data_IF_244921436726
#
_entry.id   IF_244921436726
#
_cell.length_a   1.000
_cell.length_b   1.000
_cell.length_c   1.000
_cell.angle_alpha   90.00
_cell.angle_beta   90.00
_cell.angle_gamma   90.00
#
_symmetry.space_group_name_H-M   'P 1'
#
loop_
_entity.id
_entity.type
_entity.pdbx_description
1 polymer ?
#
# COMPACT_ATOMS: atom_id res chain seq x y z
N UNK A 1 -45.80 10.18 -6.47
CA UNK A 1 -45.14 11.07 -5.52
C UNK A 1 -44.54 10.82 -4.47
N UNK A 2 -42.82 10.76 -4.76
CA UNK A 2 -42.19 10.05 -3.50
C UNK A 2 -41.52 10.87 -2.19
N UNK A 3 -41.94 10.68 -1.49
CA UNK A 3 -41.42 11.94 -0.06
C UNK A 3 -40.03 11.41 -0.15
N UNK A 4 -38.60 12.37 0.04
CA UNK A 4 -37.45 12.56 -0.02
C UNK A 4 -37.13 13.05 1.09
N UNK A 5 -37.00 13.16 2.24
CA UNK A 5 -36.26 13.48 3.34
C UNK A 5 -34.79 13.64 3.19
N UNK A 6 -34.10 15.00 2.96
CA UNK A 6 -32.95 15.10 3.26
C UNK A 6 -32.64 15.68 4.38
N UNK A 7 -31.53 15.37 5.33
CA UNK A 7 -31.36 15.48 6.96
C UNK A 7 -29.79 15.97 7.23
N UNK A 8 -29.31 17.22 7.08
CA UNK A 8 -28.15 17.91 7.06
C UNK A 8 -27.76 17.68 8.37
N UNK A 9 -26.40 17.63 8.57
CA UNK A 9 -26.31 17.85 10.11
C UNK A 9 -24.77 17.80 10.03
N UNK A 10 -24.32 19.54 10.83
CA UNK A 10 -23.17 20.15 11.22
C UNK A 10 -21.97 19.78 11.86
N UNK A 11 -21.30 20.11 11.75
CA UNK A 11 -20.01 20.47 12.63
C UNK A 11 -20.33 20.17 14.10
N UNK A 12 -21.45 20.91 14.37
CA UNK A 12 -21.71 20.60 15.75
C UNK A 12 -23.11 20.46 15.99
N UNK A 13 -23.25 19.62 15.46
CA UNK A 13 -24.61 18.59 15.72
C UNK A 13 -25.45 19.55 15.61
N UNK A 14 -26.41 20.57 14.84
CA UNK A 14 -27.19 20.99 14.31
C UNK A 14 -27.62 20.43 13.18
N UNK A 15 -29.19 19.93 13.20
CA UNK A 15 -29.59 18.99 12.20
C UNK A 15 -31.14 19.75 11.47
N UNK A 16 -30.99 20.13 10.28
CA UNK A 16 -31.61 20.50 9.23
C UNK A 16 -32.16 19.27 8.59
N UNK A 17 -33.50 19.51 8.51
CA UNK A 17 -34.17 18.72 7.53
C UNK A 17 -35.35 19.17 6.32
N UNK A 18 -35.45 19.28 5.21
CA UNK A 18 -36.60 19.46 4.23
C UNK A 18 -36.87 18.24 3.83
N UNK A 19 -38.58 18.35 3.43
CA UNK A 19 -38.86 17.23 2.83
C UNK A 19 -39.07 17.34 1.02
N UNK A 20 -38.46 17.11 0.14
CA UNK A 20 -38.99 17.00 -1.00
C UNK A 20 -39.73 15.77 -1.54
N UNK A 21 -41.16 16.54 -2.20
CA UNK A 21 -42.38 15.86 -2.66
C UNK A 21 -41.89 15.44 -4.38
N UNK A 22 -41.38 14.03 -4.41
CA UNK A 22 -40.40 14.19 -5.74
C UNK A 22 -41.63 13.69 -6.20
N UNK A 23 -42.44 14.49 -7.27
CA UNK A 23 -43.62 14.35 -8.42
C UNK A 23 -42.96 13.24 -9.73
N UNK A 24 -42.60 12.11 -9.18
CA UNK A 24 -42.31 11.20 -10.52
C UNK A 24 -43.68 10.71 -11.32
N UNK A 25 -44.15 12.30 -12.00
CA UNK A 25 -44.98 12.40 -12.60
C UNK A 25 -44.64 13.03 -14.11
N UNK A 26 -43.16 13.04 -14.93
CA UNK A 26 -42.85 12.67 -16.71
C UNK A 26 -41.59 11.64 -16.54
N UNK A 27 -41.50 11.20 -17.74
CA UNK A 27 -40.15 10.58 -18.49
C UNK A 27 -39.23 11.45 -18.14
N UNK A 28 -39.24 12.78 -18.23
CA UNK A 28 -38.41 13.80 -17.97
C UNK A 28 -36.62 13.62 -16.93
N UNK A 29 -37.53 12.74 -15.90
CA UNK A 29 -36.24 13.16 -14.60
C UNK A 29 -35.31 11.58 -14.82
N UNK A 30 -35.77 11.09 -15.63
CA UNK A 30 -35.15 9.55 -15.64
C UNK A 30 -34.31 10.14 -16.41
N UNK A 31 -32.60 9.92 -16.66
CA UNK A 31 -31.50 9.81 -17.85
C UNK A 31 -31.73 8.16 -18.31
N UNK A 32 -31.80 7.89 -19.57
CA UNK A 32 -32.16 7.09 -20.41
C UNK A 32 -30.37 6.57 -20.68
N UNK A 33 -29.80 5.22 -20.32
CA UNK A 33 -28.44 4.76 -20.27
C UNK A 33 -29.03 3.77 -21.91
N UNK A 34 -29.90 2.88 -21.27
CA UNK A 34 -30.09 1.99 -22.71
C UNK A 34 -31.22 1.67 -22.96
N UNK A 35 -31.79 1.35 -24.08
CA UNK A 35 -32.93 1.02 -24.22
C UNK A 35 -33.30 -0.31 -22.92
N UNK A 36 -34.92 0.10 -22.17
CA UNK A 36 -35.11 -0.59 -21.03
C UNK A 36 -34.36 -0.31 -19.52
N UNK A 37 -33.56 0.46 -20.08
CA UNK A 37 -32.40 1.27 -18.58
C UNK A 37 -32.71 2.41 -17.84
N UNK A 38 -32.82 3.20 -17.21
CA UNK A 38 -33.55 4.14 -16.88
C UNK A 38 -32.85 4.68 -15.69
N UNK A 39 -31.74 5.55 -15.49
CA UNK A 39 -31.22 6.06 -13.98
C UNK A 39 -31.96 7.72 -13.33
N UNK A 40 -31.85 8.03 -12.21
CA UNK A 40 -31.80 8.42 -11.63
C UNK A 40 -30.83 8.59 -10.15
N UNK A 41 -30.40 9.86 -10.11
CA UNK A 41 -29.27 9.72 -8.90
C UNK A 41 -29.52 11.24 -7.94
N UNK A 42 -29.64 11.03 -6.96
CA UNK A 42 -28.73 12.44 -5.84
C UNK A 42 -27.55 12.21 -5.12
N UNK A 43 -26.79 13.37 -5.83
CA UNK A 43 -26.94 14.23 -6.29
C UNK A 43 -26.84 13.93 -7.89
N UNK A 44 -27.82 14.87 -8.55
CA UNK A 44 -28.02 14.52 -10.69
C UNK A 44 -26.54 13.96 -11.01
N UNK A 45 -26.91 13.11 -11.97
CA UNK A 45 -26.04 12.57 -12.55
C UNK A 45 -25.32 13.69 -13.90
N UNK A 46 -24.50 13.74 -14.33
CA UNK A 46 -24.40 14.94 -15.70
C UNK A 46 -23.89 13.89 -16.29
N UNK A 47 -24.09 13.75 -17.36
CA UNK A 47 -23.50 13.29 -18.88
C UNK A 47 -22.46 14.35 -19.13
N UNK A 48 -21.20 13.64 -19.59
CA UNK A 48 -20.30 14.27 -20.52
C UNK A 48 -20.53 14.32 -22.29
N UNK A 49 -20.09 15.11 -22.46
CA UNK A 49 -19.80 14.77 -24.62
C UNK A 49 -19.78 13.64 -25.32
N UNK A 50 -18.83 13.19 -24.01
CA UNK A 50 -18.32 11.63 -24.50
C UNK A 50 -19.24 10.43 -23.99
N UNK A 51 -20.15 11.14 -23.51
CA UNK A 51 -21.37 10.11 -22.98
C UNK A 51 -20.64 9.19 -21.49
N UNK A 52 -19.77 9.67 -21.01
CA UNK A 52 -18.84 9.86 -19.08
C UNK A 52 -20.28 10.01 -18.34
N UNK A 53 -20.65 9.37 -17.38
CA UNK A 53 -21.43 9.52 -16.56
C UNK A 53 -20.65 10.18 -15.31
N UNK A 54 -20.87 11.09 -14.55
CA UNK A 54 -20.27 12.09 -13.66
C UNK A 54 -21.51 12.30 -12.67
N UNK A 55 -20.54 12.04 -11.09
CA UNK A 55 -22.12 12.60 -9.91
C UNK A 55 -20.83 13.51 -9.27
N UNK A 56 -21.10 14.59 -9.03
CA UNK A 56 -20.11 15.20 -8.04
C UNK A 56 -20.73 15.44 -6.63
N UNK A 57 -20.36 15.02 -5.56
CA UNK A 57 -20.15 14.82 -3.83
C UNK A 57 -19.14 15.81 -3.56
N UNK A 58 -19.80 16.43 -2.25
CA UNK A 58 -18.82 17.08 -1.55
C UNK A 58 -18.75 16.96 0.10
N UNK A 59 -18.48 17.75 0.64
CA UNK A 59 -18.46 17.99 2.44
C UNK A 59 -19.68 18.48 2.54
N UNK A 60 -20.56 19.20 1.85
CA UNK A 60 -21.93 19.33 2.41
C UNK A 60 -22.90 18.45 2.02
N UNK A 61 -22.44 17.58 1.68
CA UNK A 61 -23.31 16.17 1.03
C UNK A 61 -23.36 14.76 1.77
N UNK A 62 -22.30 14.90 2.71
CA UNK A 62 -21.60 13.69 3.67
C UNK A 62 -21.20 12.79 2.58
N UNK A 63 -21.18 13.18 1.05
CA UNK A 63 -20.37 12.29 0.02
C UNK A 63 -21.68 11.13 -0.31
N UNK A 64 -22.92 11.52 0.06
CA UNK A 64 -24.00 10.51 -0.18
C UNK A 64 -24.41 10.54 -1.59
N UNK A 65 -24.15 9.07 -2.14
CA UNK A 65 -25.41 9.34 -3.23
C UNK A 65 -26.54 8.38 -3.52
N UNK A 66 -27.53 9.03 -3.03
CA UNK A 66 -29.09 7.91 -3.80
C UNK A 66 -29.13 7.77 -5.01
N UNK A 67 -28.87 6.00 -5.54
CA UNK A 67 -29.01 5.33 -6.63
C UNK A 67 -30.82 4.95 -6.68
N UNK A 68 -31.61 5.11 -7.71
CA UNK A 68 -32.57 4.38 -8.10
C UNK A 68 -32.66 4.04 -9.66
N UNK A 69 -32.21 2.93 -10.08
CA UNK A 69 -31.77 1.91 -11.39
C UNK A 69 -33.23 1.24 -11.81
N UNK A 70 -34.29 1.85 -12.95
CA UNK A 70 -35.36 1.33 -13.41
C UNK A 70 -35.03 0.56 -14.06
N UNK A 71 -35.53 -1.04 -14.75
CA UNK A 71 -35.32 -1.89 -15.82
C UNK A 71 -36.42 -1.90 -16.42
N UNK A 72 -36.71 -2.33 -17.25
CA UNK A 72 -38.38 -2.57 -18.26
C UNK A 72 -39.02 -3.68 -17.77
N UNK A 73 -38.53 -4.36 -17.25
CA UNK A 73 -38.69 -5.94 -17.28
C UNK A 73 -38.45 -6.28 -15.27
N UNK A 74 -39.04 -6.85 -14.65
CA UNK A 74 -38.34 -7.53 -13.45
C UNK A 74 -37.65 -8.82 -13.61
N UNK A 75 -37.68 -9.61 -14.86
CA UNK A 75 -37.13 -10.54 -15.04
C UNK A 75 -34.78 -10.03 -15.55
N UNK A 76 -35.14 -8.77 -16.17
CA UNK A 76 -33.88 -7.91 -16.24
C UNK A 76 -32.84 -8.27 -14.97
N UNK A 77 -31.72 -8.82 -15.37
CA UNK A 77 -30.77 -8.77 -14.52
C UNK A 77 -29.55 -7.19 -14.56
N UNK A 78 -29.63 -6.80 -13.02
CA UNK A 78 -29.48 -5.25 -13.14
C UNK A 78 -28.98 -5.12 -11.53
N UNK A 79 -27.50 -4.26 -11.59
CA UNK A 79 -27.07 -4.03 -10.28
C UNK A 79 -26.05 -3.22 -10.50
N UNK A 80 -25.60 -2.20 -9.37
CA UNK A 80 -24.49 -1.37 -9.38
C UNK A 80 -23.14 -1.51 -8.58
N UNK A 81 -22.05 -1.86 -8.87
CA UNK A 81 -20.78 -2.33 -8.52
C UNK A 81 -20.24 -0.71 -8.22
N UNK A 82 -20.43 -0.29 -6.68
CA UNK A 82 -19.99 1.25 -6.57
C UNK A 82 -18.68 1.81 -6.66
N UNK A 83 -17.56 0.71 -6.88
CA UNK A 83 -16.38 0.58 -6.68
C UNK A 83 -15.51 -0.28 -7.48
N UNK A 84 -15.20 -0.31 -8.71
CA UNK A 84 -14.55 -1.61 -9.69
C UNK A 84 -13.18 -1.64 -9.14
N UNK A 85 -12.62 -1.42 -7.82
CA UNK A 85 -11.19 -2.00 -7.37
C UNK A 85 -11.71 -2.21 -5.98
N UNK A 86 -13.00 -2.15 -5.26
CA UNK A 86 -12.62 -3.11 -4.50
C UNK A 86 -13.85 -4.37 -5.02
N UNK A 87 -13.10 -5.29 -4.19
CA UNK A 87 -13.68 -7.13 -4.48
C UNK A 87 -14.80 -7.26 -3.52
N UNK A 88 -15.64 -6.06 -2.91
CA UNK A 88 -16.75 -6.59 -1.73
C UNK A 88 -17.38 -7.16 -1.41
N UNK A 89 -17.33 -8.57 -2.32
CA UNK A 89 -17.88 -10.00 -2.15
C UNK A 89 -16.47 -11.11 -2.28
N UNK A 90 -15.68 -10.86 -2.39
CA UNK A 90 -14.18 -11.38 -2.02
C UNK A 90 -14.17 -13.25 -3.32
N UNK A 91 -14.81 -12.94 -4.03
CA UNK A 91 -14.81 -13.50 -5.62
C UNK A 91 -13.87 -13.85 -6.53
N UNK A 92 -12.93 -12.52 -6.19
CA UNK A 92 -11.58 -12.47 -7.32
C UNK A 92 -11.95 -11.64 -8.41
N UNK A 93 -13.35 -10.91 -8.69
CA UNK A 93 -13.90 -10.42 -9.63
C UNK A 93 -14.15 -8.55 -9.15
N UNK A 94 -13.32 -7.70 -8.91
CA UNK A 94 -13.46 -6.84 -8.35
C UNK A 94 -14.43 -5.81 -9.03
N UNK A 95 -14.70 -6.01 -10.08
CA UNK A 95 -15.30 -5.09 -11.30
C UNK A 95 -17.03 -5.66 -11.53
N UNK A 96 -17.14 -6.78 -10.52
CA UNK A 96 -18.36 -7.03 -11.44
C UNK A 96 -19.18 -7.38 -9.86
N UNK A 97 -19.30 -6.85 -8.72
CA UNK A 97 -19.74 -6.70 -7.70
C UNK A 97 -21.68 -6.29 -7.73
N UNK A 98 -21.79 -7.02 -6.58
CA UNK A 98 -23.22 -6.59 -6.71
C UNK A 98 -23.91 -5.49 -5.18
N UNK A 99 -22.88 -4.71 -5.62
CA UNK A 99 -23.44 -3.77 -4.35
C UNK A 99 -24.87 -3.39 -3.72
N UNK A 100 -25.56 -2.86 -5.31
CA UNK A 100 -26.67 -2.55 -4.99
C UNK A 100 -27.60 -2.90 -6.33
N UNK A 101 -28.74 -3.39 -5.77
CA UNK A 101 -29.83 -4.05 -6.71
C UNK A 101 -30.90 -2.81 -7.38
N UNK A 102 -30.88 -3.33 -8.52
CA UNK A 102 -32.16 -2.32 -9.63
C UNK A 102 -33.55 -2.28 -8.72
N UNK A 103 -34.45 -1.32 -9.14
CA UNK A 103 -35.56 -1.27 -8.58
C UNK A 103 -35.89 -0.76 -7.57
N UNK A 104 -34.72 -0.85 -7.02
CA UNK A 104 -34.66 -0.07 -5.09
C UNK A 104 -33.93 1.45 -5.37
N UNK A 105 -35.07 2.17 -4.41
CA UNK A 105 -33.73 3.45 -3.44
C UNK A 105 -32.92 2.79 -2.60
N UNK A 106 -31.76 3.09 -2.90
CA UNK A 106 -30.43 3.14 -2.34
C UNK A 106 -29.63 4.28 -2.12
N UNK A 107 -29.06 4.02 -0.59
CA UNK A 107 -28.19 5.15 -0.28
C UNK A 107 -26.27 4.81 -0.24
N UNK A 108 -25.78 5.54 -0.97
CA UNK A 108 -24.49 4.48 -0.84
C UNK A 108 -23.80 5.99 -0.12
N UNK A 109 -22.99 6.01 0.65
CA UNK A 109 -21.67 7.12 1.02
C UNK A 109 -20.25 6.48 0.48
N UNK A 110 -20.04 7.57 0.25
CA UNK A 110 -18.51 7.42 -0.51
C UNK A 110 -17.41 8.00 0.72
N UNK A 111 -16.23 7.71 0.56
CA UNK A 111 -15.19 8.16 1.27
C UNK A 111 -14.12 8.56 0.56
N UNK A 112 -14.23 10.03 0.63
CA UNK A 112 -12.89 10.69 -0.10
C UNK A 112 -11.63 10.63 0.05
N UNK A 113 -10.87 9.97 -0.46
CA UNK A 113 -9.94 8.92 -0.41
C UNK A 113 -8.78 9.12 -1.86
N UNK A 114 -9.53 9.46 -2.39
CA UNK A 114 -8.97 10.26 -4.17
C UNK A 114 -9.92 10.92 -4.77
N UNK A 115 -9.50 11.61 -5.99
CA UNK A 115 -10.26 12.62 -6.50
C UNK A 115 -11.68 12.49 -6.73
N UNK A 116 -11.60 11.00 -7.19
CA UNK A 116 -13.10 10.34 -7.52
C UNK A 116 -12.77 9.06 -7.33
N UNK A 117 -14.20 7.78 -7.20
CA UNK A 117 -14.35 6.48 -7.27
C UNK A 117 -14.78 6.14 -8.68
N UNK A 118 -14.44 5.34 -9.09
CA UNK A 118 -15.00 4.57 -10.53
C UNK A 118 -16.29 3.51 -9.82
N UNK A 119 -17.07 3.70 -10.82
CA UNK A 119 -18.74 2.26 -10.52
C UNK A 119 -18.94 2.19 -11.70
N UNK A 120 -19.41 0.90 -11.72
CA UNK A 120 -20.28 0.14 -13.04
C UNK A 120 -21.42 -0.05 -12.62
N UNK A 121 -22.23 0.25 -13.67
CA UNK A 121 -23.65 -0.08 -13.77
C UNK A 121 -23.70 -1.18 -14.93
N UNK A 122 -24.35 -2.57 -14.34
CA UNK A 122 -24.52 -3.88 -14.91
C UNK A 122 -26.18 -3.66 -15.51
N UNK A 123 -26.79 -4.14 -16.46
CA UNK A 123 -27.52 -4.51 -17.00
C UNK A 123 -27.85 -5.65 -18.04
N UNK A 124 -28.77 -6.83 -18.01
CA UNK A 124 -28.97 -7.32 -19.32
C UNK A 124 -30.28 -7.74 -19.39
N UNK A 125 -31.06 -7.57 -20.53
CA UNK A 125 -32.37 -7.87 -20.27
C UNK A 125 -32.77 -9.45 -20.20
N UNK A 126 -34.02 -9.31 -20.20
CA UNK A 126 -34.38 -11.07 -20.39
C UNK A 126 -34.44 -11.31 -21.69
N UNK A 127 -33.52 -12.47 -22.21
CA UNK A 127 -33.12 -12.99 -23.44
C UNK A 127 -31.82 -12.38 -24.48
N UNK A 128 -31.37 -11.75 -23.78
CA UNK A 128 -30.26 -11.00 -24.42
C UNK A 128 -29.26 -11.26 -23.64
N UNK A 129 -28.19 -12.32 -24.74
CA UNK A 129 -26.83 -12.96 -24.49
C UNK A 129 -25.78 -12.09 -24.17
N UNK A 130 -25.63 -10.73 -24.95
CA UNK A 130 -24.52 -9.33 -24.33
C UNK A 130 -25.23 -8.44 -23.18
N UNK A 131 -24.43 -8.67 -21.96
CA UNK A 131 -24.76 -7.60 -20.88
C UNK A 131 -24.20 -6.04 -21.25
N UNK A 132 -25.10 -4.84 -21.26
CA UNK A 132 -24.48 -3.72 -21.18
C UNK A 132 -24.02 -3.18 -19.46
N UNK A 133 -22.33 -2.45 -19.81
CA UNK A 133 -21.97 -2.43 -19.05
C UNK A 133 -21.37 -0.89 -19.16
N UNK A 134 -21.70 -0.43 -18.23
CA UNK A 134 -20.98 1.50 -17.88
C UNK A 134 -20.81 2.14 -16.96
N UNK A 135 -19.60 2.77 -17.16
CA UNK A 135 -18.92 3.04 -15.89
C UNK A 135 -19.52 4.71 -15.41
N UNK A 136 -19.29 5.10 -14.44
CA UNK A 136 -19.69 6.24 -13.63
C UNK A 136 -18.64 6.77 -12.70
N UNK A 137 -18.59 8.00 -12.78
CA UNK A 137 -17.48 8.36 -12.00
C UNK A 137 -18.31 9.24 -10.48
N UNK A 138 -17.82 9.26 -9.51
CA UNK A 138 -18.13 9.85 -8.45
C UNK A 138 -17.09 10.88 -8.10
N UNK A 139 -17.11 12.12 -8.24
CA UNK A 139 -15.89 13.23 -8.19
C UNK A 139 -15.97 13.70 -6.87
N UNK A 140 -15.24 14.11 -6.05
CA UNK A 140 -15.09 14.41 -4.65
C UNK A 140 -14.88 16.23 -4.71
N UNK A 141 -15.74 17.06 -4.82
CA UNK A 141 -15.91 18.37 -5.15
C UNK A 141 -14.62 19.27 -4.25
N UNK A 142 -14.75 18.68 -2.85
CA UNK A 142 -13.70 19.59 -1.72
C UNK A 142 -12.32 18.54 -1.46
N UNK A 143 -12.16 17.94 -2.81
CA UNK A 143 -10.79 16.77 -1.94
C UNK A 143 -9.61 17.72 -2.64
N UNK A 144 -8.89 18.18 -1.35
CA UNK A 144 -8.19 18.89 -1.19
C UNK A 144 -6.69 18.14 -1.13
N UNK A 145 -6.52 17.19 -1.06
CA UNK A 145 -4.78 16.27 -0.74
C UNK A 145 -5.27 14.30 -1.28
N UNK A 146 -4.52 14.83 -2.11
CA UNK A 146 -4.37 13.11 -2.99
C UNK A 146 -3.94 11.98 -2.22
N UNK A 147 -4.11 10.86 -1.88
CA UNK A 147 -3.13 9.60 -2.00
C UNK A 147 -2.70 9.19 -3.68
N UNK A 148 -1.51 8.93 -3.65
CA UNK A 148 -1.22 8.37 -5.10
C UNK A 148 -1.79 7.63 -5.60
N UNK A 149 -2.00 6.76 -6.97
CA UNK A 149 -2.96 5.83 -7.33
C UNK A 149 -2.26 4.82 -6.75
N UNK A 150 -1.01 4.52 -6.77
CA UNK A 150 -0.70 3.14 -6.36
C UNK A 150 -1.38 3.03 -4.59
N UNK A 151 -1.34 4.24 -3.50
CA UNK A 151 -1.69 3.87 -2.37
C UNK A 151 -3.37 3.98 -2.47
N UNK A 152 -4.08 4.34 -3.45
CA UNK A 152 -5.32 4.29 -3.70
C UNK A 152 -5.94 2.86 -3.94
N UNK A 153 -5.14 2.11 -4.44
CA UNK A 153 -5.38 0.47 -4.44
C UNK A 153 -5.44 0.45 -3.27
N UNK A 154 -3.89 -0.02 -2.57
CA UNK A 154 -3.89 -0.43 -0.99
C UNK A 154 -4.92 0.18 -0.14
N UNK A 155 -4.93 1.56 -0.16
CA UNK A 155 -6.43 1.92 0.61
C UNK A 155 -8.04 1.15 0.34
N UNK A 156 -8.06 0.57 -1.22
CA UNK A 156 -9.07 0.16 -1.32
C UNK A 156 -9.17 -1.26 -0.98
N UNK A 157 -7.78 -1.43 -1.10
CA UNK A 157 -7.77 -2.96 -0.73
C UNK A 157 -7.97 -3.36 0.84
N UNK A 158 -7.63 -2.31 1.67
CA UNK A 158 -7.51 -2.54 3.36
C UNK A 158 -8.84 -2.33 3.50
N UNK A 159 -9.96 -0.74 3.02
CA UNK A 159 -11.32 -0.83 3.21
C UNK A 159 -11.88 -2.06 2.77
N UNK A 160 -11.70 -2.66 2.17
CA UNK A 160 -12.69 -4.01 1.95
C UNK A 160 -12.82 -5.17 2.84
N UNK A 161 -11.03 -5.07 3.17
CA UNK A 161 -10.47 -6.21 4.28
C UNK A 161 -11.30 -5.63 5.61
N UNK A 162 -11.35 -4.34 6.02
CA UNK A 162 -11.58 -3.86 7.08
C UNK A 162 -13.40 -4.34 7.39
N UNK A 163 -13.71 -4.07 5.71
CA UNK A 163 -15.14 -4.06 5.95
C UNK A 163 -15.78 -5.73 6.41
N UNK A 164 -14.84 -6.57 5.38
CA UNK A 164 -15.19 -7.67 5.69
C UNK A 164 -15.11 -8.73 6.86
N UNK A 165 -13.59 -8.20 8.30
CA UNK A 165 -13.77 -8.64 8.61
C UNK A 165 -15.02 -8.80 10.03
N UNK A 166 -15.18 -10.18 10.37
CA UNK A 166 -15.79 -10.45 11.66
C UNK A 166 -15.07 -9.77 12.98
N UNK A 167 -15.05 -8.64 13.39
CA UNK A 167 -14.62 -8.58 14.82
C UNK A 167 -15.59 -8.99 15.82
N UNK A 168 -16.79 -10.00 15.75
CA UNK A 168 -17.20 -10.32 16.63
C UNK A 168 -17.13 -12.05 17.10
N UNK A 169 -16.24 -12.19 15.31
CA UNK A 169 -15.53 -13.42 15.83
C UNK A 169 -14.60 -14.13 17.02
N UNK A 170 -13.58 -12.57 17.29
CA UNK A 170 -12.91 -12.80 18.54
C UNK A 170 -12.36 -11.15 18.77
N UNK A 171 -12.01 -11.07 19.89
CA UNK A 171 -11.41 -10.02 20.49
C UNK A 171 -10.04 -9.45 19.82
N UNK A 172 -9.13 -10.53 19.05
CA UNK A 172 -8.38 -10.21 18.24
C UNK A 172 -8.36 -9.86 16.87
N UNK A 173 -9.62 -10.05 16.09
CA UNK A 173 -10.31 -9.59 15.14
C UNK A 173 -11.22 -7.98 15.31
N UNK A 174 -11.21 -7.89 16.63
CA UNK A 174 -11.66 -6.10 16.88
C UNK A 174 -10.36 -5.61 16.71
N UNK A 175 -9.29 -6.06 17.24
CA UNK A 175 -8.13 -5.50 17.77
C UNK A 175 -7.17 -5.11 16.42
N UNK A 176 -7.41 -6.32 15.65
CA UNK A 176 -6.75 -6.10 14.36
C UNK A 176 -7.04 -5.10 13.07
N UNK A 177 -8.56 -5.28 13.10
CA UNK A 177 -9.63 -4.27 12.84
C UNK A 177 -9.33 -2.66 13.09
N UNK A 178 -9.46 -2.35 14.07
CA UNK A 178 -8.67 -1.01 14.66
C UNK A 178 -7.38 -0.54 13.96
N UNK A 179 -6.05 -1.51 14.20
CA UNK A 179 -5.31 -1.31 13.38
C UNK A 179 -4.92 -1.00 12.14
N UNK A 180 -5.45 -1.56 11.68
CA UNK A 180 -6.26 -1.87 10.07
C UNK A 180 -6.75 -0.54 9.59
N UNK A 181 -7.69 -0.31 9.91
CA UNK A 181 -8.32 0.92 10.08
C UNK A 181 -7.41 2.35 10.50
N UNK A 182 -6.38 2.10 11.56
CA UNK A 182 -5.20 3.19 11.44
C UNK A 182 -3.90 3.43 10.64
N UNK A 183 -3.92 2.41 9.74
CA UNK A 183 -3.06 1.83 8.61
C UNK A 183 -3.75 2.75 7.10
N UNK A 184 -5.01 2.50 7.30
CA UNK A 184 -5.55 2.78 6.13
C UNK A 184 -5.78 4.28 6.27
N UNK A 185 -5.76 4.78 7.73
CA UNK A 185 -5.85 6.30 7.72
C UNK A 185 -4.19 6.71 7.85
N UNK A 186 -3.78 6.39 7.87
CA UNK A 186 -1.89 6.64 7.58
C UNK A 186 -1.70 6.87 6.29
N UNK A 187 -2.23 6.06 5.68
CA UNK A 187 -1.38 5.81 4.04
C UNK A 187 -0.69 6.89 3.13
N UNK A 188 -1.27 8.11 3.59
CA UNK A 188 -1.16 9.77 3.02
C UNK A 188 0.27 10.20 3.74
N UNK A 189 1.31 9.75 4.54
CA UNK A 189 2.25 9.78 5.48
C UNK A 189 3.36 8.57 5.76
N UNK A 190 4.17 8.68 4.93
CA UNK A 190 5.24 7.52 4.97
C UNK A 190 5.62 6.68 6.41
N UNK A 191 5.95 7.55 6.92
CA UNK A 191 6.22 7.18 8.48
C UNK A 191 5.32 6.56 9.15
N UNK A 192 4.23 7.03 9.40
CA UNK A 192 3.06 6.98 10.36
C UNK A 192 2.95 5.50 9.78
N UNK A 193 2.55 5.29 7.96
CA UNK A 193 1.84 4.41 7.13
C UNK A 193 3.12 3.21 7.70
N UNK A 194 4.40 3.26 7.72
CA UNK A 194 5.22 2.45 8.16
C UNK A 194 5.35 1.97 9.74
N UNK A 195 5.19 2.64 10.57
CA UNK A 195 4.52 2.59 12.24
C UNK A 195 3.53 1.69 12.48
N UNK A 196 2.33 2.04 11.14
CA UNK A 196 1.41 1.22 11.28
C UNK A 196 1.21 -0.28 10.78
N UNK A 197 2.17 -0.23 9.90
CA UNK A 197 2.47 -1.61 9.07
C UNK A 197 3.28 -2.36 10.08
N UNK A 198 4.39 -1.88 10.85
CA UNK A 198 4.88 -2.46 11.83
C UNK A 198 4.05 -3.29 13.15
N UNK A 199 3.43 -1.85 13.42
CA UNK A 199 2.58 -2.97 15.21
C UNK A 199 1.41 -3.31 14.32
N UNK A 200 0.50 -3.87 13.41
CA UNK A 200 0.46 -4.66 12.72
C UNK A 200 0.98 -6.05 12.09
N UNK A 201 2.22 -6.07 12.11
CA UNK A 201 2.66 -7.34 11.77
C UNK A 201 3.11 -7.77 13.53
N UNK A 202 3.38 -6.97 14.05
CA UNK A 202 3.69 -7.40 15.59
C UNK A 202 2.48 -8.08 16.36
N UNK A 203 1.63 -7.61 15.75
CA UNK A 203 -0.05 -7.87 16.52
C UNK A 203 -0.21 -9.22 16.16
N UNK A 204 0.27 -10.00 14.57
CA UNK A 204 -0.07 -10.64 14.12
C UNK A 204 0.84 -11.83 14.33
N UNK A 205 1.80 -11.64 14.79
CA UNK A 205 2.66 -12.61 15.52
C UNK A 205 2.81 -12.83 17.28
N UNK A 206 1.98 -11.84 17.92
CA UNK A 206 1.66 -12.18 19.26
C UNK A 206 0.12 -12.46 19.31
N UNK A 207 -0.61 -12.60 18.45
CA UNK A 207 -2.17 -13.28 18.31
C UNK A 207 -2.57 -13.67 17.02
N UNK A 208 -3.00 -14.91 17.87
CA UNK A 208 -4.07 -15.31 16.60
C UNK A 208 -5.40 -14.87 16.16
N UNK A 209 -5.33 -14.56 14.79
CA UNK A 209 -6.68 -13.72 14.66
C UNK A 209 -7.46 -15.18 13.92
N UNK A 210 -8.42 -15.12 13.65
CA UNK A 210 -9.73 -16.11 13.12
C UNK A 210 -10.26 -15.32 11.87
N UNK A 211 -8.89 -14.69 10.49
CA UNK A 211 -9.42 -14.26 9.40
C UNK A 211 -9.35 -16.03 8.62
N UNK A 212 -10.27 -15.53 7.77
CA UNK A 212 -10.08 -16.89 6.81
C UNK A 212 -8.77 -16.56 5.47
N UNK A 213 -8.68 -17.63 5.14
CA UNK A 213 -7.50 -18.20 3.87
C UNK A 213 -7.10 -16.61 3.33
N UNK A 214 -8.25 -16.38 2.46
CA UNK A 214 -8.24 -15.27 1.65
C UNK A 214 -8.58 -13.80 2.41
N UNK A 215 -8.74 -13.69 3.74
CA UNK A 215 -7.88 -12.37 4.15
C UNK A 215 -7.27 -12.42 4.33
N UNK A 216 -6.34 -13.67 4.92
CA UNK A 216 -4.90 -13.30 5.29
C UNK A 216 -4.20 -13.02 4.06
N UNK A 217 -4.62 -13.94 3.13
CA UNK A 217 -3.57 -13.69 1.85
C UNK A 217 -3.78 -12.16 1.37
N UNK A 218 -4.46 -11.53 1.07
CA UNK A 218 -4.80 -10.01 1.01
C UNK A 218 -4.22 -9.24 2.19
N UNK A 219 -4.48 -9.53 3.36
CA UNK A 219 -3.58 -8.49 4.66
C UNK A 219 -1.83 -8.93 4.09
N UNK A 220 -1.29 -9.77 3.73
CA UNK A 220 0.09 -9.82 3.91
C UNK A 220 0.37 -9.23 1.87
N UNK A 221 -0.44 -9.63 1.09
CA UNK A 221 -0.56 -8.36 -0.04
C UNK A 221 -0.71 -7.10 0.31
N UNK A 222 -1.27 -6.79 1.33
CA UNK A 222 -1.18 -5.20 1.39
C UNK A 222 0.06 -4.83 2.22
N UNK A 223 0.04 -5.70 3.32
CA UNK A 223 1.31 -5.17 4.15
C UNK A 223 2.69 -5.58 3.72
N UNK A 224 3.05 -6.26 2.38
CA UNK A 224 4.29 -6.38 1.70
C UNK A 224 3.63 -5.22 0.30
N UNK A 225 3.28 -4.81 0.30
CA UNK A 225 3.12 -3.50 -0.59
C UNK A 225 3.34 -1.77 -0.24
N UNK A 226 2.89 -2.44 1.34
CA UNK A 226 3.17 -1.14 1.92
C UNK A 226 4.59 -1.12 2.82
N UNK A 227 5.44 -2.37 2.69
CA UNK A 227 6.83 -2.07 3.26
C UNK A 227 7.88 -1.33 2.47
N UNK A 228 8.90 -0.76 3.50
CA UNK A 228 10.20 -0.39 3.01
C UNK A 228 11.07 -1.10 3.09
N UNK A 229 11.91 -0.48 2.88
CA UNK A 229 13.49 -1.51 3.17
C UNK A 229 13.77 -2.05 4.43
N UNK A 230 13.31 -0.81 5.79
CA UNK A 230 13.83 -0.71 7.09
C UNK A 230 12.64 -1.84 7.53
N UNK A 231 11.30 -2.54 7.06
CA UNK A 231 10.35 -2.93 7.60
C UNK A 231 10.70 -4.70 7.29
N UNK A 232 11.44 -4.29 5.91
CA UNK A 232 11.66 -5.88 5.53
C UNK A 232 12.88 -6.64 6.03
N UNK A 233 13.95 -5.38 6.07
CA UNK A 233 15.19 -6.23 7.61
C UNK A 233 15.09 -6.74 8.62
N UNK A 234 13.84 -5.59 9.10
CA UNK A 234 13.33 -6.41 10.66
C UNK A 234 12.81 -7.68 10.42
N UNK A 235 12.15 -8.29 9.75
CA UNK A 235 11.25 -9.22 9.44
C UNK A 235 12.23 -10.46 9.02
N UNK A 236 13.79 -10.27 8.28
CA UNK A 236 14.57 -11.36 8.56
C UNK A 236 14.43 -12.56 7.56
N UNK A 237 13.77 -11.24 6.24
CA UNK A 237 13.59 -11.82 4.85
C UNK A 237 14.85 -12.02 4.55
N UNK A 238 15.56 -12.89 3.65
CA UNK A 238 16.96 -13.13 3.27
C UNK A 238 17.02 -11.55 1.76
N UNK A 239 17.98 -11.37 1.76
CA UNK A 239 19.25 -10.40 1.14
C UNK A 239 18.58 -10.00 -0.29
N UNK A 240 18.33 -11.11 -1.03
CA UNK A 240 17.39 -10.99 -2.18
C UNK A 240 16.06 -10.65 -2.32
N UNK A 241 14.90 -10.58 -0.97
CA UNK A 241 13.76 -10.33 -1.54
C UNK A 241 13.81 -8.31 -1.14
N UNK A 242 14.97 -8.68 -0.20
CA UNK A 242 15.23 -7.09 0.45
C UNK A 242 16.04 -6.43 -0.86
N UNK A 243 16.91 -6.71 -1.20
CA UNK A 243 17.49 -6.43 -2.62
C UNK A 243 16.18 -5.89 -4.02
N UNK A 244 15.31 -7.10 -3.93
CA UNK A 244 14.75 -6.76 -5.19
C UNK A 244 13.89 -5.60 -5.22
N UNK A 245 12.85 -5.60 -3.37
CA UNK A 245 12.06 -4.11 -3.47
C UNK A 245 12.75 -2.96 -3.51
N UNK A 246 14.02 -3.17 -3.30
CA UNK A 246 14.97 -1.73 -3.23
C UNK A 246 15.25 -1.02 -4.79
N UNK A 247 15.93 -2.37 -5.60
CA UNK A 247 16.15 -1.86 -7.20
C UNK A 247 14.22 -1.88 -7.42
N UNK A 248 13.52 -2.33 -7.32
CA UNK A 248 11.87 -1.81 -8.05
C UNK A 248 11.41 -0.31 -7.35
N UNK A 249 11.59 -0.27 -6.21
CA UNK A 249 10.97 1.09 -5.89
C UNK A 249 11.82 2.48 -6.84
N UNK A 250 13.06 1.91 -6.88
CA UNK A 250 13.47 3.03 -7.93
C UNK A 250 13.21 3.36 -9.71
N UNK A 251 12.68 2.52 -9.90
CA UNK A 251 12.43 2.13 -11.33
C UNK A 251 11.28 2.78 -11.65
N UNK A 252 10.84 4.13 -12.73
CA UNK A 252 9.77 4.10 -13.64
C UNK A 252 9.06 3.45 -13.80
N UNK A 253 7.64 3.41 -13.93
CA UNK A 253 6.55 2.38 -13.99
C UNK A 253 6.75 1.35 -15.11
N UNK A 254 7.45 1.87 -16.52
CA UNK A 254 7.88 1.26 -17.95
C UNK A 254 9.05 0.22 -17.28
N UNK A 255 9.89 0.75 -17.06
CA UNK A 255 11.08 0.13 -16.70
C UNK A 255 10.99 -0.64 -15.37
N UNK A 256 10.18 -0.62 -14.25
CA UNK A 256 9.84 -1.54 -13.44
C UNK A 256 9.04 -2.71 -13.72
N UNK A 257 8.08 -2.93 -14.71
CA UNK A 257 7.50 -3.94 -15.02
C UNK A 257 8.35 -4.87 -15.77
N UNK A 258 9.59 -4.44 -16.56
CA UNK A 258 10.33 -5.07 -17.10
C UNK A 258 11.24 -5.83 -16.53
N UNK A 259 11.95 -4.97 -15.03
CA UNK A 259 13.04 -5.64 -14.39
C UNK A 259 12.08 -6.66 -13.14
N UNK A 260 10.77 -6.47 -13.28
CA UNK A 260 10.36 -7.52 -12.49
C UNK A 260 9.85 -8.32 -13.09
N UNK A 261 9.38 -8.60 -14.32
CA UNK A 261 9.63 -9.65 -15.16
C UNK A 261 11.01 -10.77 -15.00
N UNK A 262 11.98 -9.49 -15.15
CA UNK A 262 13.52 -10.57 -15.32
C UNK A 262 13.67 -11.46 -13.74
N UNK A 263 13.30 -10.39 -12.58
CA UNK A 263 13.30 -11.01 -11.37
C UNK A 263 12.57 -12.55 -11.38
N UNK A 264 11.07 -12.57 -11.76
CA UNK A 264 10.49 -13.89 -11.79
C UNK A 264 11.03 -14.86 -12.75
N UNK A 265 11.84 -14.36 -13.66
CA UNK A 265 12.42 -15.34 -14.52
C UNK A 265 14.04 -15.80 -13.96
N UNK A 266 14.41 -15.17 -12.75
CA UNK A 266 15.38 -15.53 -12.07
C UNK A 266 14.76 -16.57 -10.73
N UNK A 267 13.91 -16.02 -10.50
CA UNK A 267 13.34 -17.26 -8.93
C UNK A 267 13.06 -18.30 -10.16
N UNK A 268 12.49 -18.47 -11.31
CA UNK A 268 12.08 -19.41 -11.85
C UNK A 268 12.84 -20.40 -12.44
N UNK A 269 14.51 -19.94 -12.24
CA UNK A 269 15.98 -20.38 -13.44
C UNK A 269 15.73 -21.71 -13.41
N UNK A 270 15.21 -22.33 -12.23
CA UNK A 270 15.21 -24.39 -12.14
C UNK A 270 14.31 -24.75 -13.62
N UNK A 271 13.36 -24.07 -13.58
CA UNK A 271 12.24 -24.51 -14.92
C UNK A 271 12.73 -24.16 -16.32
N UNK A 272 13.44 -23.28 -16.44
CA UNK A 272 14.31 -22.39 -17.27
C UNK A 272 15.64 -23.53 -17.93
N UNK A 273 16.24 -24.02 -16.89
CA UNK A 273 17.42 -24.59 -17.40
C UNK A 273 17.28 -26.08 -18.11
N UNK A 274 17.39 -26.00 -19.32
CA UNK A 274 17.43 -27.06 -20.29
C UNK A 274 18.22 -28.13 -20.03
N UNK A 275 17.99 -29.01 -20.51
CA UNK A 275 19.38 -30.22 -20.68
C UNK A 275 20.73 -29.49 -21.14
N UNK A 276 21.48 -28.69 -19.96
CA UNK A 276 22.75 -28.72 -20.28
C UNK A 276 23.22 -27.31 -20.01
N UNK A 277 22.03 -26.61 -19.37
CA UNK A 277 22.37 -25.12 -19.08
C UNK A 277 22.18 -25.00 -17.26
N UNK A 278 23.45 -24.69 -16.82
CA UNK A 278 22.99 -24.86 -15.19
C UNK A 278 22.27 -23.79 -14.48
N UNK A 279 21.34 -24.40 -13.67
CA UNK A 279 20.44 -23.16 -12.92
C UNK A 279 21.22 -21.89 -12.29
N UNK A 280 22.93 -21.61 -12.45
CA UNK A 280 23.28 -20.50 -11.68
C UNK A 280 23.50 -19.72 -12.90
N UNK A 281 24.03 -20.69 -14.30
CA UNK A 281 23.90 -19.67 -15.13
C UNK A 281 22.81 -19.13 -15.99
N UNK A 282 21.88 -19.42 -15.58
CA UNK A 282 20.59 -18.65 -16.08
C UNK A 282 20.26 -17.69 -15.35
N UNK A 283 20.39 -17.72 -13.89
CA UNK A 283 20.19 -16.77 -13.01
C UNK A 283 21.54 -15.84 -13.54
N UNK A 284 22.82 -16.13 -13.76
CA UNK A 284 23.84 -15.07 -13.68
C UNK A 284 23.32 -14.25 -15.06
N UNK A 285 22.65 -15.04 -16.57
CA UNK A 285 22.24 -14.46 -17.41
C UNK A 285 21.18 -12.93 -17.15
N UNK A 286 20.13 -13.53 -16.49
CA UNK A 286 18.60 -12.33 -15.90
C UNK A 286 19.31 -11.60 -14.92
N UNK A 287 20.74 -11.74 -14.24
CA UNK A 287 20.80 -10.17 -13.39
C UNK A 287 22.01 -9.13 -14.18
N UNK A 288 22.46 -9.86 -15.36
CA UNK A 288 23.12 -9.16 -16.53
C UNK A 288 21.76 -8.43 -17.41
N UNK A 289 21.03 -9.00 -17.46
CA UNK A 289 20.18 -8.51 -18.63
C UNK A 289 19.74 -7.41 -17.70
N UNK A 290 18.73 -7.44 -16.29
CA UNK A 290 18.69 -6.80 -15.45
C UNK A 290 19.58 -5.38 -15.24
N UNK A 291 20.91 -5.82 -14.72
CA UNK A 291 21.94 -4.68 -14.66
C UNK A 291 21.53 -3.37 -15.93
N UNK A 292 21.80 -4.06 -17.39
CA UNK A 292 22.30 -3.30 -18.49
C UNK A 292 21.01 -2.78 -18.90
N UNK A 293 19.60 -3.61 -18.47
CA UNK A 293 18.41 -2.92 -19.04
C UNK A 293 18.25 -1.38 -18.51
N UNK A 294 18.51 -1.66 -16.79
CA UNK A 294 18.42 -0.52 -15.94
C UNK A 294 19.54 0.81 -15.95
N UNK A 295 20.42 -0.02 -16.81
CA UNK A 295 21.95 0.94 -16.73
C UNK A 295 21.42 1.90 -18.02
N UNK A 296 20.90 1.23 -19.54
CA UNK A 296 20.30 2.06 -20.77
C UNK A 296 19.40 3.33 -20.12
N UNK A 297 19.07 3.25 -18.98
CA UNK A 297 18.20 4.60 -18.48
C UNK A 297 18.89 5.23 -17.52
N UNK A 298 19.80 5.23 -16.99
CA UNK A 298 20.76 5.89 -16.44
C UNK A 298 21.01 7.44 -17.13
N UNK A 299 20.22 8.27 -16.37
CA UNK A 299 20.07 9.94 -17.02
C UNK A 299 21.64 10.52 -17.25
N UNK A 300 22.04 11.59 -17.88
CA UNK A 300 23.39 11.75 -18.18
C UNK A 300 22.99 13.16 -17.32
N UNK A 301 23.55 13.75 -16.43
CA UNK A 301 23.90 14.82 -15.37
C UNK A 301 22.73 15.17 -14.42
N UNK A 302 22.73 16.21 -14.26
CA UNK A 302 22.00 16.39 -13.00
C UNK A 302 20.08 16.52 -12.81
N UNK A 303 19.62 16.48 -14.22
CA UNK A 303 18.50 16.52 -14.76
C UNK A 303 18.06 14.55 -15.25
N UNK A 304 16.93 14.21 -14.97
CA UNK A 304 16.31 12.92 -15.05
C UNK A 304 15.30 13.44 -16.36
N UNK A 305 15.01 12.70 -17.22
CA UNK A 305 13.47 12.64 -17.90
C UNK A 305 12.47 11.26 -17.16
N UNK A 306 11.45 11.77 -17.23
CA UNK A 306 10.39 10.83 -16.71
C UNK A 306 10.69 9.04 -16.62
N UNK A 307 11.44 8.95 -18.11
CA UNK A 307 11.72 7.49 -18.05
C UNK A 307 13.42 7.09 -17.96
N UNK A 308 13.83 7.78 -16.62
CA UNK A 308 15.55 8.14 -16.55
C UNK A 308 15.61 7.60 -14.58
N UNK A 309 16.68 7.19 -14.38
CA UNK A 309 17.05 6.94 -13.06
C UNK A 309 18.19 7.57 -12.70
N UNK A 310 18.55 8.29 -11.58
CA UNK A 310 19.52 8.81 -11.31
C UNK A 310 20.98 8.10 -11.14
N UNK A 311 22.08 8.53 -11.59
CA UNK A 311 23.43 7.52 -11.84
C UNK A 311 23.46 7.55 -10.29
N UNK A 312 23.58 8.13 -9.31
CA UNK A 312 23.98 7.92 -8.05
C UNK A 312 23.20 6.52 -7.45
N UNK A 313 21.64 6.85 -7.50
CA UNK A 313 20.40 5.91 -7.41
C UNK A 313 20.89 4.03 -7.87
N UNK A 314 21.42 4.23 -9.45
CA UNK A 314 22.08 3.09 -10.06
C UNK A 314 22.94 2.21 -9.49
N UNK A 315 24.36 3.46 -9.01
CA UNK A 315 25.08 2.64 -8.14
C UNK A 315 25.12 2.29 -6.68
N UNK A 316 24.80 3.43 -6.08
CA UNK A 316 24.33 2.72 -4.51
C UNK A 316 23.08 2.08 -4.07
N UNK A 317 22.23 2.23 -5.00
CA UNK A 317 21.27 0.80 -5.04
C UNK A 317 21.20 -0.48 -5.94
N UNK A 318 20.95 0.25 -7.31
CA UNK A 318 20.72 -1.08 -8.22
C UNK A 318 22.30 -2.10 -8.26
N UNK A 319 23.11 -1.42 -8.69
CA UNK A 319 24.84 -2.34 -8.45
C UNK A 319 24.93 -3.06 -7.46
N UNK A 320 25.05 -1.99 -6.32
CA UNK A 320 25.27 -2.33 -4.86
C UNK A 320 24.16 -4.28 -4.62
N UNK A 321 23.09 -3.79 -5.01
CA UNK A 321 22.03 -4.68 -4.25
C UNK A 321 22.39 -5.76 -5.44
N UNK A 322 22.46 -5.58 -7.01
CA UNK A 322 23.12 -6.68 -7.42
C UNK A 322 24.39 -7.28 -7.26
N UNK A 323 25.20 -7.03 -7.32
CA UNK A 323 26.70 -7.19 -6.69
C UNK A 323 26.43 -8.03 -5.53
N UNK A 324 26.44 -7.47 -4.05
CA UNK A 324 26.71 -7.90 -2.79
C UNK A 324 25.63 -8.39 -2.18
N UNK A 325 24.18 -8.08 -2.75
CA UNK A 325 23.31 -8.78 -2.09
C UNK A 325 22.69 -10.16 -2.56
N UNK A 326 22.49 -10.20 -4.18
CA UNK A 326 21.74 -11.17 -4.63
C UNK A 326 22.89 -11.69 -5.30
N UNK A 327 23.87 -11.64 -5.67
CA UNK A 327 24.95 -12.50 -6.31
C UNK A 327 25.18 -13.07 -5.28
N UNK A 328 25.78 -12.53 -4.24
CA UNK A 328 26.66 -13.54 -2.52
C UNK A 328 25.55 -14.19 -2.24
N UNK A 329 24.13 -13.84 -1.96
CA UNK A 329 23.10 -15.43 -1.60
C UNK A 329 22.96 -16.16 -2.52
N UNK A 330 23.33 -16.23 -3.68
CA UNK A 330 22.32 -17.20 -4.46
C UNK A 330 24.24 -18.07 -5.15
N UNK A 331 25.93 -17.68 -4.46
CA UNK A 331 26.60 -18.10 -4.70
C UNK A 331 27.20 -18.01 -6.16
N UNK A 332 26.53 -16.56 -6.79
CA UNK A 332 26.70 -16.49 -7.82
C UNK A 332 28.13 -15.89 -8.47
N UNK A 333 29.10 -16.02 -8.76
CA UNK A 333 30.62 -16.31 -8.89
C UNK A 333 30.43 -15.19 -10.03
N UNK A 334 31.31 -14.31 -10.58
CA UNK A 334 32.24 -13.58 -11.50
C UNK A 334 31.21 -13.34 -12.57
N UNK A 335 29.69 -12.18 -11.92
CA UNK A 335 29.06 -11.69 -12.80
C UNK A 335 29.94 -10.10 -13.29
N UNK A 336 30.23 -10.35 -14.82
CA UNK A 336 31.16 -9.11 -15.32
C UNK A 336 31.11 -7.79 -14.83
N UNK A 337 29.24 -7.41 -14.86
CA UNK A 337 29.42 -5.87 -14.47
C UNK A 337 29.51 -5.62 -12.93
N UNK A 338 29.88 -6.76 -12.06
CA UNK A 338 30.31 -6.12 -10.41
C UNK A 338 31.95 -6.60 -10.79
N UNK A 339 32.63 -6.88 -11.35
CA UNK A 339 34.22 -6.68 -11.35
C UNK A 339 34.62 -5.37 -11.23
N UNK A 340 34.12 -4.35 -11.00
CA UNK A 340 34.44 -3.30 -10.79
C UNK A 340 34.10 -2.93 -9.05
N UNK A 341 32.93 -3.32 -8.68
CA UNK A 341 32.40 -3.01 -7.25
C UNK A 341 33.45 -4.04 -6.18
N UNK A 342 34.17 -5.44 -6.61
CA UNK A 342 34.74 -5.74 -5.93
C UNK A 342 36.23 -5.08 -5.62
N UNK A 343 36.46 -3.91 -5.94
CA UNK A 343 37.61 -3.02 -6.18
C UNK A 343 37.30 -1.89 -4.97
N UNK A 344 36.10 -1.74 -4.45
CA UNK A 344 35.21 -0.73 -4.31
C UNK A 344 35.20 -1.35 -2.05
N UNK A 345 34.87 -2.43 -1.73
CA UNK A 345 35.16 -3.17 -0.94
C UNK A 345 36.35 -2.87 0.05
N UNK A 346 37.16 -2.68 -0.72
CA UNK A 346 38.81 -2.71 0.42
C UNK A 346 39.53 -1.22 0.27
N UNK A 347 38.64 -0.02 0.18
CA UNK A 347 38.67 1.27 0.07
C UNK A 347 38.03 2.02 1.24
N UNK A 348 37.84 1.00 2.01
CA UNK A 348 37.49 1.38 3.68
C UNK A 348 39.06 1.96 4.32
N UNK A 349 39.32 2.94 3.83
CA UNK A 349 40.40 3.52 4.77
C UNK A 349 41.77 2.64 4.62
N UNK A 350 42.18 3.05 4.01
CA UNK A 350 43.82 2.73 3.43
C UNK A 350 45.14 3.56 4.77
N UNK A 351 45.08 2.97 5.62
CA UNK A 351 46.56 3.72 6.82
C UNK A 351 47.75 3.24 5.96
N UNK A 352 48.58 4.26 6.06
CA UNK A 352 49.84 3.65 5.10
C UNK A 352 50.78 2.25 6.05
N UNK A 353 51.08 1.78 5.01
CA UNK A 353 51.79 0.47 5.42
C UNK A 353 53.07 0.55 6.13
N UNK A 354 53.44 0.31 7.23
CA UNK A 354 54.89 0.26 7.61
C UNK A 354 55.23 -1.14 7.73
N UNK A 355 56.09 -1.66 7.23
CA UNK A 355 56.95 -2.26 6.96
C UNK A 355 57.34 -2.89 8.39
N UNK A 356 57.53 -5.10 8.66
CA UNK A 356 57.30 -5.35 10.20
C UNK A 356 58.84 -5.20 10.51
N UNK A 357 58.36 -5.18 11.50
CA UNK A 357 59.97 -5.40 12.65
C UNK A 357 59.13 -5.85 13.90
N UNK A 358 60.22 -7.21 14.23
CA UNK A 358 60.06 -8.23 15.11
C UNK A 358 59.41 -7.91 16.47
N UNK A 359 58.33 -8.39 17.38
CA UNK A 359 58.22 -9.05 18.30
C UNK A 359 57.11 -9.04 19.30
N UNK A 360 57.01 -10.35 19.68
CA UNK A 360 56.27 -10.75 20.35
C UNK A 360 55.56 -9.68 21.66
N UNK A 361 54.31 -9.36 22.02
CA UNK A 361 53.77 -9.28 23.34
C UNK A 361 52.21 -9.39 23.05
N UNK A 362 50.92 -10.45 23.87
CA UNK A 362 49.54 -10.15 23.55
C UNK A 362 49.46 -9.07 24.48
N UNK A 363 49.03 -8.38 24.27
CA UNK A 363 48.79 -7.02 24.89
C UNK A 363 47.07 -6.39 24.60
N UNK A 364 45.70 -6.09 25.12
CA UNK A 364 45.08 -6.11 24.89
C UNK A 364 44.74 -4.81 23.92
N UNK A 365 43.93 -4.41 23.10
CA UNK A 365 44.00 -3.22 22.45
C UNK A 365 43.92 -1.91 22.64
N UNK A 366 44.14 -0.84 23.12
CA UNK A 366 44.05 -0.10 23.87
C UNK A 366 42.93 1.34 23.37
N UNK A 367 42.85 0.84 22.33
CA UNK A 367 41.44 1.50 21.71
C UNK A 367 39.87 0.88 22.23
N UNK A 368 40.11 -1.18 23.04
CA UNK A 368 39.43 -1.87 23.36
C UNK A 368 39.07 -0.62 24.58
N UNK A 369 39.92 -0.92 24.87
CA UNK A 369 39.78 0.03 26.92
C UNK A 369 39.59 1.48 26.57
N UNK A 370 39.43 2.48 25.61
CA UNK A 370 38.78 3.71 25.95
C UNK A 370 37.61 3.33 25.45
N UNK A 371 36.72 2.32 24.62
CA UNK A 371 35.41 2.14 24.77
C UNK A 371 34.88 1.68 25.72
N UNK A 372 35.39 0.65 26.67
CA UNK A 372 35.11 0.38 27.79
C UNK A 372 34.93 0.88 28.65
N UNK A 373 35.67 2.02 28.66
CA UNK A 373 36.35 3.53 29.78
C UNK A 373 34.74 4.06 29.83
N UNK A 374 34.41 4.76 28.70
CA UNK A 374 33.19 5.82 27.80
C UNK A 374 31.62 4.59 28.61
N UNK A 375 31.73 3.02 28.36
CA UNK A 375 30.82 2.55 28.32
C UNK A 375 30.33 2.35 30.23
N UNK A 376 31.63 2.22 30.78
CA UNK A 376 31.37 2.06 32.15
C UNK A 376 31.15 3.60 32.95
N UNK A 377 31.51 5.06 31.88
CA UNK A 377 30.97 6.33 32.78
C UNK A 377 29.46 6.43 32.31
N UNK A 378 29.27 5.78 31.06
CA UNK A 378 27.92 6.23 30.86
C UNK A 378 27.25 5.71 31.83
N UNK A 379 27.27 3.94 31.96
CA UNK A 379 26.39 3.16 33.10
C UNK A 379 26.62 3.61 34.79
N UNK A 380 27.14 3.98 35.08
CA UNK A 380 27.66 5.03 36.17
C UNK A 380 26.63 5.51 36.70
N UNK A 381 27.18 7.00 35.31
CA UNK A 381 25.68 8.13 35.05
C UNK A 381 24.73 8.02 35.25
N UNK A 382 24.06 6.68 34.40
CA UNK A 382 22.74 6.79 34.20
C UNK A 382 22.36 5.85 35.68
N UNK A 383 22.46 5.23 36.64
CA UNK A 383 22.49 4.49 37.32
C UNK A 383 22.62 5.39 38.65
N UNK A 384 23.42 6.70 38.86
CA UNK A 384 23.26 8.12 39.80
C UNK A 384 21.59 8.47 39.15
N UNK A 385 21.42 8.70 38.05
CA UNK A 385 20.17 9.28 37.30
C UNK A 385 18.79 9.00 38.35
N UNK A 386 19.35 7.43 38.04
CA UNK A 386 17.82 6.47 38.63
C UNK A 386 17.87 6.64 40.10
N UNK A 387 19.27 6.60 40.86
CA UNK A 387 19.14 6.51 42.80
C UNK A 387 18.66 8.22 42.90
N UNK A 388 18.83 9.33 41.72
CA UNK A 388 18.28 10.72 42.57
C UNK A 388 16.92 10.74 42.51
N UNK A 389 16.35 9.89 41.50
CA UNK A 389 14.84 10.16 41.00
C UNK A 389 14.42 9.20 42.35
N UNK A 390 14.86 8.04 42.67
CA UNK A 390 14.43 6.90 43.75
C UNK A 390 14.54 7.63 45.04
N UNK A 391 15.43 9.02 45.16
CA UNK A 391 15.65 9.47 46.51
C UNK A 391 14.65 10.84 46.56
N UNK A 392 14.33 11.75 44.97
CA UNK A 392 13.43 12.35 45.23
C UNK A 392 12.01 12.20 45.15
N UNK A 393 11.38 11.12 45.13
CA UNK A 393 10.75 10.21 45.24
C UNK A 393 10.49 9.60 46.76
N UNK A 394 11.37 9.10 47.57
CA UNK A 394 10.99 8.76 48.97
C UNK A 394 10.84 10.27 49.57
N UNK A 395 11.46 11.32 49.26
CA UNK A 395 11.35 12.82 49.90
C UNK A 395 9.98 13.32 49.82
N UNK A 396 9.24 12.88 48.36
CA UNK A 396 8.21 13.61 48.77
C UNK A 396 7.28 12.76 49.26
N UNK A 397 7.17 11.26 49.43
CA UNK A 397 6.23 10.35 50.34
C UNK A 397 6.53 10.80 51.78
N UNK A 398 7.55 11.26 52.25
CA UNK A 398 7.60 11.74 54.00
C UNK A 398 7.36 13.06 54.00
N UNK A 399 6.81 14.02 52.88
CA UNK A 399 6.31 15.16 53.14
C UNK A 399 4.76 15.39 53.25
N UNK A 400 4.16 13.82 52.67
CA UNK A 400 3.02 14.04 52.40
C UNK A 400 2.06 13.23 53.90
N UNK A 401 3.03 12.69 54.52
CA UNK A 401 2.73 11.97 56.16
C UNK A 401 2.63 12.90 57.32
N UNK A 402 3.40 14.11 57.30
CA UNK A 402 3.23 15.09 58.10
C UNK A 402 2.33 16.51 57.57
N UNK A 403 1.70 16.57 56.90
CA UNK A 403 0.37 17.19 57.34
C UNK A 403 -0.96 16.11 57.83
#
# INVERSE_FOLDING_TARGET
>A
VYPVSIKAKDSNANEAMTKLDVHVNSGSDFTSLTTGLQIITLPNIEKSDKGHLEIFVGRQLNNEVVYYLKTASRNDQCWIDTNIMLDTNLDGAPDNDHDLSCNKILTQTYVPKSESVIGRIFYQSEGSSAPFKKDFTVTFADYENGLSPELQIQYSALSELIANIDDRSSVANADLRTLLISLRNDLGDINKTRSSVIQIEEFLTKKTTKLTKKQQEKLDDILTALSDHATLSAKGVGAYAVAKSEILALLPLTLKQEANQLFVDFEGAEALATSGMDTNEVRKSKLIELYNKIAQHVGQGNTIQDNQIFQDDFKNVVEKNICENIAKEYNIATISVCENSNKHSDTSKLVPEVKPSTTTSSGFPTWLKVILWILAIVVVGFVGVIAAFAIKARLRENHDEEE
#
